data_IF_036978901343
#
_entry.id   IF_036978901343
#
_cell.length_a   1.000
_cell.length_b   1.000
_cell.length_c   1.000
_cell.angle_alpha   90.00
_cell.angle_beta   90.00
_cell.angle_gamma   90.00
#
_symmetry.space_group_name_H-M   'P 1'
#
loop_
_entity.id
_entity.type
_entity.pdbx_description
1 polymer ?
#
# COMPACT_ATOMS: atom_id res chain seq x y z
N UNK A 1 9.97 2.66 -0.09
CA UNK A 1 9.86 3.10 0.99
C UNK A 1 9.74 2.13 2.13
N UNK A 2 9.53 2.29 3.39
CA UNK A 2 8.95 0.62 4.32
C UNK A 2 7.74 1.27 4.49
N UNK A 3 6.53 0.46 4.35
CA UNK A 3 5.16 0.50 4.64
C UNK A 3 4.55 -0.48 6.00
N UNK A 4 3.99 0.35 6.29
CA UNK A 4 3.56 0.44 7.73
C UNK A 4 1.80 0.15 7.51
N UNK A 5 1.33 -1.51 7.60
CA UNK A 5 -0.38 -1.27 7.67
C UNK A 5 -0.56 -0.95 9.15
N UNK A 6 -1.78 0.22 9.41
CA UNK A 6 -2.08 0.41 10.78
C UNK A 6 -3.99 -0.86 10.87
N UNK A 7 -3.85 -1.39 11.39
CA UNK A 7 -4.79 -2.70 11.83
C UNK A 7 -6.54 -1.16 11.83
N UNK A 8 -6.17 -0.58 12.72
CA UNK A 8 -7.38 0.15 13.08
C UNK A 8 -7.81 1.00 11.85
N UNK A 9 -6.89 1.67 11.72
CA UNK A 9 -7.28 2.99 10.48
C UNK A 9 -7.54 2.29 9.52
N UNK A 10 -6.83 0.94 8.99
CA UNK A 10 -6.78 0.69 8.20
C UNK A 10 -6.24 1.27 6.83
N UNK A 11 -5.51 1.95 7.31
CA UNK A 11 -4.48 3.30 6.58
C UNK A 11 -2.80 2.41 6.40
N UNK A 12 -2.49 2.77 5.03
CA UNK A 12 -0.60 2.25 4.95
C UNK A 12 0.16 3.38 4.78
N UNK A 13 0.64 3.71 6.15
CA UNK A 13 2.27 4.77 6.26
C UNK A 13 3.03 4.62 5.45
N UNK A 14 3.63 5.60 4.66
CA UNK A 14 5.23 5.38 4.28
C UNK A 14 6.53 5.96 5.21
N UNK A 15 7.39 5.32 4.97
CA UNK A 15 8.60 5.63 5.77
C UNK A 15 9.76 5.72 4.91
N UNK A 16 10.77 6.61 5.08
CA UNK A 16 12.16 6.15 4.97
C UNK A 16 12.53 5.03 5.82
N UNK A 17 13.25 4.20 5.10
CA UNK A 17 13.30 2.82 5.92
C UNK A 17 14.73 2.85 6.82
N UNK A 18 15.67 4.22 6.10
CA UNK A 18 17.02 4.49 6.57
C UNK A 18 17.11 5.41 7.91
N UNK A 19 16.04 6.69 7.80
CA UNK A 19 16.05 7.35 8.80
C UNK A 19 14.59 7.69 9.27
N UNK A 20 13.80 6.67 9.30
CA UNK A 20 12.31 6.84 10.03
C UNK A 20 11.61 7.66 10.15
N UNK A 21 12.05 8.77 8.78
CA UNK A 21 10.98 10.06 8.62
C UNK A 21 9.54 9.73 7.48
N UNK A 22 8.35 10.27 8.20
CA UNK A 22 7.20 9.71 7.43
C UNK A 22 7.43 10.36 5.93
N UNK A 23 6.80 9.61 5.28
CA UNK A 23 6.66 10.40 3.56
C UNK A 23 5.37 10.80 3.39
N UNK A 24 4.29 10.28 3.66
CA UNK A 24 2.87 10.32 3.63
C UNK A 24 2.32 8.88 3.81
N UNK A 25 0.99 8.72 3.83
CA UNK A 25 0.05 7.91 3.08
C UNK A 25 -0.08 7.53 2.02
N UNK A 26 -0.30 6.32 1.56
CA UNK A 26 -0.83 5.73 0.15
C UNK A 26 -2.10 6.19 0.17
N UNK A 27 -2.28 6.94 -1.50
CA UNK A 27 -3.76 7.55 -1.62
C UNK A 27 -3.73 6.70 -3.06
N UNK A 28 -5.24 6.88 -2.74
CA UNK A 28 -5.92 6.54 -3.95
C UNK A 28 -6.14 7.49 -5.18
N UNK A 29 -6.10 6.90 -6.63
CA UNK A 29 -6.32 8.00 -7.64
C UNK A 29 -6.54 9.20 -7.34
N UNK A 30 -7.76 9.83 -6.69
CA UNK A 30 -8.47 10.50 -6.34
C UNK A 30 -7.70 11.62 -5.56
N UNK A 31 -6.70 11.22 -4.64
CA UNK A 31 -6.04 11.50 -4.01
C UNK A 31 -6.37 11.57 -2.56
N UNK A 32 -7.10 10.82 -2.44
CA UNK A 32 -7.53 10.39 -0.79
C UNK A 32 -6.76 9.69 -0.04
N UNK A 33 -6.42 9.34 1.01
CA UNK A 33 -5.77 8.53 2.20
C UNK A 33 -6.57 7.37 1.45
N UNK A 34 -5.92 6.46 0.92
CA UNK A 34 -6.53 5.21 0.54
C UNK A 34 -6.40 4.23 2.30
N UNK A 35 -7.36 3.47 2.48
CA UNK A 35 -8.44 2.74 3.94
C UNK A 35 -8.84 1.69 3.24
N UNK A 36 -8.20 0.25 3.26
CA UNK A 36 -8.68 -0.87 4.05
C UNK A 36 -9.07 -1.39 5.20
N UNK A 37 -10.19 -1.70 5.71
CA UNK A 37 -10.95 -2.01 6.93
C UNK A 37 -10.40 -3.33 6.95
N UNK A 38 -9.87 -3.43 8.26
CA UNK A 38 -9.50 -4.80 8.88
C UNK A 38 -7.91 -5.54 8.37
N UNK A 39 -7.48 -4.38 8.01
CA UNK A 39 -6.18 -4.52 7.26
C UNK A 39 -5.24 -5.43 8.13
N UNK A 40 -4.45 -6.74 7.73
CA UNK A 40 -4.24 -7.58 8.49
C UNK A 40 -2.41 -7.23 8.37
N UNK A 41 -2.22 -8.14 6.80
CA UNK A 41 -1.24 -7.91 6.33
C UNK A 41 -0.99 -7.06 5.13
N UNK A 42 0.62 -7.07 4.63
CA UNK A 42 1.09 -6.60 3.74
C UNK A 42 2.40 -7.26 3.41
N UNK A 43 2.13 -7.85 1.89
CA UNK A 43 3.83 -7.82 1.21
C UNK A 43 3.44 -7.59 0.09
N UNK A 44 4.92 -7.73 -0.98
CA UNK A 44 4.97 -7.45 -2.15
C UNK A 44 5.19 -8.87 -2.73
N UNK A 45 5.43 -9.15 -4.30
CA UNK A 45 5.77 -10.44 -4.81
C UNK A 45 7.23 -10.15 -4.88
N UNK A 46 7.46 -11.14 -5.51
CA UNK A 46 8.52 -12.05 -5.72
C UNK A 46 9.70 -12.08 -6.83
N UNK A 47 8.70 -12.00 -8.01
CA UNK A 47 8.87 -12.07 -9.82
C UNK A 47 8.97 -13.56 -9.69
N UNK A 48 8.46 -14.64 -8.61
CA UNK A 48 8.55 -15.53 -9.09
C UNK A 48 6.49 -16.28 -8.38
N UNK A 49 6.96 -17.43 -8.13
CA UNK A 49 5.45 -18.00 -7.36
C UNK A 49 4.17 -17.12 -6.78
N UNK A 50 4.74 -15.86 -6.20
CA UNK A 50 4.29 -15.10 -5.47
C UNK A 50 3.88 -13.84 -6.53
N UNK A 51 3.87 -13.97 -7.64
CA UNK A 51 3.85 -12.72 -8.16
C UNK A 51 4.69 -11.56 -8.69
N UNK A 52 4.62 -10.57 -9.27
CA UNK A 52 5.33 -9.39 -9.90
C UNK A 52 5.55 -8.60 -8.57
N UNK A 53 7.00 -8.35 -8.30
CA UNK A 53 7.61 -7.60 -7.48
C UNK A 53 7.11 -6.10 -6.89
N UNK A 54 6.47 -6.22 -8.40
CA UNK A 54 5.70 -4.43 -8.39
C UNK A 54 4.32 -4.61 -7.74
N UNK A 55 3.79 -5.76 -7.77
CA UNK A 55 2.13 -5.57 -6.71
C UNK A 55 2.23 -5.89 -5.07
N UNK A 56 1.89 -5.15 -4.74
CA UNK A 56 1.80 -5.19 -3.25
C UNK A 56 -0.11 -5.61 -2.89
N UNK A 57 0.39 -6.72 -2.30
CA UNK A 57 -0.61 -8.10 -2.01
C UNK A 57 -0.78 -7.49 -0.57
N UNK A 58 -2.72 -7.67 -0.40
CA UNK A 58 -2.91 -7.61 0.93
C UNK A 58 -4.13 -8.31 1.69
N UNK A 59 -4.27 -8.98 3.12
CA UNK A 59 -5.33 -9.73 3.73
C UNK A 59 -6.39 -8.29 4.35
N UNK A 60 -7.13 -8.55 4.50
CA UNK A 60 -8.23 -7.90 5.31
C UNK A 60 -9.11 -9.08 5.88
N UNK A 61 -9.34 -8.09 7.47
CA UNK A 61 -10.55 -8.81 7.93
C UNK A 61 -12.03 -8.08 7.77
N UNK A 62 -13.18 -8.38 6.98
CA UNK A 62 -13.93 -8.04 6.54
C UNK A 62 -15.51 -7.82 7.88
N UNK A 63 -16.43 -7.62 7.47
CA UNK A 63 -17.59 -8.33 8.13
C UNK A 63 -17.51 -8.35 9.66
N UNK A 64 -16.51 -7.34 10.28
CA UNK A 64 -15.85 -7.64 11.85
C UNK A 64 -15.19 -8.73 11.65
N UNK A 65 -14.22 -8.99 11.16
CA UNK A 65 -13.41 -10.03 11.03
C UNK A 65 -13.91 -11.20 10.49
N UNK A 66 -15.33 -11.82 10.61
CA UNK A 66 -15.82 -12.96 9.81
C UNK A 66 -15.53 -13.35 8.77
N UNK A 67 -15.04 -12.84 7.84
CA UNK A 67 -14.41 -13.07 6.26
C UNK A 67 -13.52 -12.49 6.35
N UNK A 68 -12.67 -12.84 5.54
CA UNK A 68 -11.22 -12.87 4.65
C UNK A 68 -11.59 -12.11 3.34
N UNK A 69 -10.63 -11.20 3.23
CA UNK A 69 -10.46 -10.29 1.76
C UNK A 69 -9.06 -10.98 1.53
N UNK A 70 -8.79 -11.34 0.43
CA UNK A 70 -7.58 -11.28 -0.18
C UNK A 70 -7.72 -10.48 -1.43
N UNK A 71 -6.29 -9.59 -1.48
CA UNK A 71 -6.63 -8.53 -3.00
C UNK A 71 -5.46 -7.99 -3.35
N UNK A 72 -4.96 -7.29 -4.11
CA UNK A 72 -4.08 -6.48 -4.30
C UNK A 72 -4.14 -4.92 -4.85
N UNK A 73 -2.85 -4.04 -4.50
CA UNK A 73 -2.64 -3.12 -4.86
C UNK A 73 -1.70 -2.65 -6.05
N UNK A 74 -2.06 -1.93 -7.14
CA UNK A 74 -1.37 -1.50 -7.79
C UNK A 74 -0.95 -0.06 -8.03
N UNK A 75 0.22 0.58 -8.02
CA UNK A 75 0.58 1.83 -8.55
C UNK A 75 -0.06 2.24 -9.62
N UNK A 76 -0.44 3.60 -9.38
CA UNK A 76 -1.35 3.94 -10.58
C UNK A 76 0.20 4.48 -11.43
N UNK A 77 0.11 4.87 -13.05
CA UNK A 77 0.98 5.15 -13.70
C UNK A 77 1.62 6.53 -13.58
N UNK A 78 2.37 6.76 -13.16
CA UNK A 78 2.86 7.98 -12.62
C UNK A 78 2.75 8.76 -14.10
N UNK A 79 1.81 9.69 -14.67
CA UNK A 79 2.28 10.58 -15.70
C UNK A 79 3.49 11.36 -15.03
N UNK A 80 4.80 10.79 -15.36
CA UNK A 80 6.16 11.47 -15.28
C UNK A 80 5.48 12.63 -15.54
N UNK A 81 5.22 14.03 -15.13
CA UNK A 81 5.42 15.15 -14.90
C UNK A 81 7.18 15.22 -15.38
N UNK A 82 7.00 15.82 -16.63
CA UNK A 82 8.43 16.38 -17.24
C UNK A 82 8.76 17.78 -16.68
N UNK A 83 9.01 17.92 -15.11
CA UNK A 83 9.49 19.01 -14.69
C UNK A 83 10.61 18.92 -13.95
N UNK A 84 11.77 18.24 -14.60
CA UNK A 84 13.16 17.70 -14.11
C UNK A 84 14.12 18.69 -15.15
N UNK A 85 13.65 19.43 -15.90
CA UNK A 85 14.79 19.97 -16.55
C UNK A 85 14.25 21.86 -16.48
N UNK A 86 15.24 22.46 -15.37
CA UNK A 86 15.54 23.81 -16.05
C UNK A 86 16.56 24.07 -14.72
#
# INVERSE_FOLDING_TARGET
ALLVGNFRSGTIAAFNPLTGRFLGNVLNPDGTTLSIDGLWALTFGNDHNAGPATTLFFTAGINGEKDGLFGTLLPVAAELGEDDEQ
#
